data_IF_683593962895
#
_entry.id   IF_683593962895
#
_cell.length_a   1.000
_cell.length_b   1.000
_cell.length_c   1.000
_cell.angle_alpha   90.00
_cell.angle_beta   90.00
_cell.angle_gamma   90.00
#
_symmetry.space_group_name_H-M   'P 1'
#
loop_
_entity.id
_entity.type
_entity.pdbx_description
1 polymer ?
#
# COMPACT_ATOMS: atom_id res chain seq x y z
N UNK A 1 8.95 -17.98 -3.49
CA UNK A 1 8.05 -17.08 -3.28
C UNK A 1 7.43 -17.05 -2.35
N UNK A 2 6.76 -16.43 -1.42
CA UNK A 2 6.25 -16.96 0.22
C UNK A 2 4.62 -16.68 -0.54
N UNK A 3 4.07 -17.99 0.06
CA UNK A 3 2.61 -17.70 -0.18
C UNK A 3 1.88 -16.99 0.47
N UNK A 4 0.29 -16.75 -0.40
CA UNK A 4 -0.40 -15.50 0.56
C UNK A 4 -0.75 -15.91 2.05
N UNK A 5 -0.65 -15.29 2.68
CA UNK A 5 -1.01 -14.90 4.52
C UNK A 5 -2.06 -14.02 4.71
N UNK A 6 -3.50 -14.49 4.28
CA UNK A 6 -4.26 -13.47 4.68
C UNK A 6 -4.41 -12.66 5.20
N UNK A 7 -4.29 -12.94 6.85
CA UNK A 7 -3.87 -11.51 8.07
C UNK A 7 -3.05 -10.40 7.55
N UNK A 8 -1.79 -11.20 7.45
CA UNK A 8 -0.62 -10.73 7.34
C UNK A 8 -0.62 -9.60 6.09
N UNK A 9 -1.12 -9.76 5.01
CA UNK A 9 -1.38 -9.48 3.97
C UNK A 9 -2.29 -8.44 3.85
N UNK A 10 -3.69 -8.24 4.86
CA UNK A 10 -4.37 -7.52 5.04
C UNK A 10 -3.87 -6.03 5.87
N UNK A 11 -3.01 -7.15 6.95
CA UNK A 11 -2.72 -6.06 7.85
C UNK A 11 -1.43 -4.60 7.14
N UNK A 12 -0.77 -5.75 6.15
CA UNK A 12 0.73 -5.14 5.54
C UNK A 12 -0.43 -3.89 4.46
N UNK A 13 -1.89 -4.43 3.97
CA UNK A 13 -2.77 -3.27 3.17
C UNK A 13 -3.33 -2.10 3.90
N UNK A 14 -3.63 -2.53 4.99
CA UNK A 14 -4.22 -1.79 5.91
C UNK A 14 -3.09 -0.39 6.36
N UNK A 15 -1.75 -0.63 6.49
CA UNK A 15 -1.16 -0.11 7.04
C UNK A 15 -0.84 1.18 5.70
N UNK A 16 -0.34 0.10 4.65
CA UNK A 16 -0.22 0.96 3.43
C UNK A 16 -1.13 2.24 3.44
N UNK A 17 -2.75 1.65 3.61
CA UNK A 17 -3.85 2.58 2.81
C UNK A 17 -3.96 3.68 4.48
N UNK A 18 -3.52 3.36 5.58
CA UNK A 18 -3.71 4.28 6.16
C UNK A 18 -2.21 5.17 6.57
N UNK A 19 -1.41 5.10 6.06
CA UNK A 19 -0.36 5.80 6.37
C UNK A 19 -0.29 7.06 4.61
N UNK A 20 -0.98 6.00 3.68
CA UNK A 20 -1.57 7.02 2.56
C UNK A 20 -2.62 7.91 2.89
N UNK A 21 -3.43 7.25 3.44
CA UNK A 21 -4.53 8.04 3.41
C UNK A 21 -4.36 9.48 4.57
N UNK A 22 -3.58 9.27 5.41
CA UNK A 22 -3.09 10.29 6.58
C UNK A 22 -2.31 11.66 5.74
N UNK A 23 -1.69 11.19 4.98
CA UNK A 23 -0.02 11.64 3.80
C UNK A 23 -1.17 12.61 2.90
N UNK A 24 -2.57 12.22 2.73
CA UNK A 24 -3.26 12.65 1.50
C UNK A 24 -4.91 13.53 1.88
N UNK A 25 -4.95 13.36 3.56
CA UNK A 25 -5.95 13.90 4.06
C UNK A 25 -7.21 13.09 3.61
N UNK A 26 -7.06 11.85 3.51
CA UNK A 26 -7.59 10.88 3.08
C UNK A 26 -8.80 9.90 4.05
N UNK A 27 -9.73 9.21 4.24
CA UNK A 27 -10.10 8.50 5.11
C UNK A 27 -9.46 7.04 4.55
N UNK A 28 -8.97 6.40 5.25
CA UNK A 28 -8.12 4.39 5.05
C UNK A 28 -9.36 4.43 4.36
N UNK A 29 -10.94 3.67 5.37
CA UNK A 29 -11.32 3.20 4.52
C UNK A 29 -12.07 3.22 3.06
N UNK A 30 -11.74 4.39 2.68
CA UNK A 30 -12.07 5.26 1.71
C UNK A 30 -10.65 4.71 0.25
N UNK A 31 -9.66 4.34 0.53
CA UNK A 31 -8.82 4.25 0.41
C UNK A 31 -8.87 2.01 0.12
N UNK A 32 -9.36 1.50 1.00
CA UNK A 32 -9.46 0.57 1.02
C UNK A 32 -10.85 -0.33 0.64
N UNK A 33 -11.81 0.89 0.24
CA UNK A 33 -13.02 0.73 -0.04
C UNK A 33 -13.41 -0.32 -1.61
N UNK A 34 -14.03 -1.43 -1.63
CA UNK A 34 -14.18 -1.77 -3.02
C UNK A 34 -14.98 -0.94 -3.73
N UNK A 35 -15.64 -0.15 -3.26
CA UNK A 35 -16.50 0.81 -4.34
C UNK A 35 -16.15 1.66 -5.07
N UNK A 36 -16.50 2.65 -6.29
CA UNK A 36 -15.61 3.04 -7.11
C UNK A 36 -16.34 4.50 -6.25
N UNK A 37 -14.89 5.13 -5.89
CA UNK A 37 -15.02 6.54 -4.93
C UNK A 37 -14.27 7.20 -5.46
N UNK A 38 -14.16 8.58 -4.92
CA UNK A 38 -13.49 9.32 -5.59
C UNK A 38 -12.33 9.84 -6.32
N UNK A 39 -11.91 10.50 -6.76
CA UNK A 39 -10.57 10.11 -7.73
C UNK A 39 -9.58 9.87 -6.73
N UNK A 40 -9.78 11.08 -5.55
CA UNK A 40 -8.48 11.11 -4.58
C UNK A 40 -8.00 9.94 -3.80
N UNK A 41 -9.37 8.94 -3.33
CA UNK A 41 -9.37 7.78 -2.83
C UNK A 41 -8.73 6.65 -4.14
N UNK A 42 -9.18 6.56 -5.15
CA UNK A 42 -8.48 5.71 -6.25
C UNK A 42 -7.35 6.24 -6.53
N UNK A 43 -6.62 7.77 -6.55
CA UNK A 43 -5.25 7.67 -6.55
C UNK A 43 -4.45 7.10 -5.26
N UNK A 44 -5.02 7.48 -3.78
CA UNK A 44 -4.40 6.77 -2.69
C UNK A 44 -4.11 5.19 -2.69
N UNK A 45 -5.48 4.33 -2.96
CA UNK A 45 -5.21 3.13 -3.12
C UNK A 45 -4.18 2.52 -4.50
N UNK A 46 -4.10 3.48 -5.47
CA UNK A 46 -3.01 3.03 -6.13
C UNK A 46 -1.51 3.11 -5.39
N UNK A 47 -1.14 4.08 -4.64
CA UNK A 47 -0.03 4.56 -4.07
C UNK A 47 -0.08 3.69 -2.93
N UNK A 48 -0.97 2.86 -2.41
CA UNK A 48 -0.92 2.38 -1.33
C UNK A 48 -0.43 0.67 -1.79
N UNK A 49 -1.37 0.15 -2.94
CA UNK A 49 -0.98 -0.78 -4.15
C UNK A 49 0.64 -0.81 -4.41
N UNK A 50 1.37 0.32 -4.80
CA UNK A 50 2.45 0.43 -5.45
C UNK A 50 3.84 0.25 -4.26
N UNK A 51 3.42 0.82 -2.86
CA UNK A 51 4.44 0.72 -1.89
C UNK A 51 4.56 -0.45 -0.86
N UNK A 52 3.40 -1.51 -1.19
CA UNK A 52 3.21 -2.66 -0.66
C UNK A 52 4.39 -3.49 -2.00
N UNK A 53 4.22 -3.27 -3.32
CA UNK A 53 4.84 -3.84 -3.92
C UNK A 53 6.43 -3.81 -3.96
N UNK A 54 6.74 -1.86 -3.70
CA UNK A 54 8.16 -1.95 -3.81
C UNK A 54 9.00 -1.93 -2.47
N UNK A 55 8.23 -1.50 -1.45
CA UNK A 55 8.90 -1.69 -0.41
C UNK A 55 8.86 -2.74 0.27
N UNK A 56 7.39 -3.45 0.38
CA UNK A 56 7.36 -5.00 0.75
C UNK A 56 7.76 -6.02 0.29
N UNK A 57 7.92 -5.84 -1.22
CA UNK A 57 8.10 -7.03 -2.11
C UNK A 57 7.17 -7.62 -2.48
N UNK A 58 5.78 -7.39 -2.08
CA UNK A 58 5.05 -8.49 -2.18
C UNK A 58 4.67 -8.67 -3.65
N UNK A 59 4.14 -10.04 -3.95
CA UNK A 59 4.09 -10.00 -5.50
C UNK A 59 2.57 -9.09 -5.75
N UNK A 60 2.54 -9.08 -6.94
CA UNK A 60 1.22 -8.25 -7.86
C UNK A 60 -0.01 -8.77 -7.51
N UNK A 61 -0.24 -10.31 -7.37
CA UNK A 61 -0.81 -11.13 -6.85
C UNK A 61 -1.66 -11.05 -5.38
N UNK A 62 -0.63 -11.21 -4.09
CA UNK A 62 -0.87 -10.81 -3.20
C UNK A 62 -1.27 -9.50 -3.02
N UNK A 63 -0.54 -8.55 -3.54
CA UNK A 63 -1.69 -7.04 -3.43
C UNK A 63 -3.26 -7.23 -3.58
N UNK A 64 -2.87 -7.79 -5.17
CA UNK A 64 -4.40 -8.00 -6.04
C UNK A 64 -5.21 -8.23 -4.54
N UNK A 65 -4.90 -9.73 -4.13
CA UNK A 65 -5.72 -10.30 -2.99
C UNK A 65 -6.28 -9.70 -1.82
N UNK A 66 -4.98 -8.63 -1.04
CA UNK A 66 -5.57 -8.26 0.03
C UNK A 66 -6.00 -6.51 -0.45
N UNK A 67 -6.13 -6.21 -1.26
CA UNK A 67 -7.30 -4.97 -1.92
C UNK A 67 -8.21 -5.53 -2.35
N UNK A 68 -8.54 -6.79 -2.83
CA UNK A 68 -9.61 -7.35 -3.43
C UNK A 68 -9.87 -6.86 -4.75
N UNK A 69 -9.02 -6.91 -5.53
CA UNK A 69 -8.99 -5.57 -6.78
C UNK A 69 -8.37 -7.27 -7.74
N UNK A 70 -8.19 -6.45 -9.30
CA UNK A 70 -7.47 -7.19 -10.35
C UNK A 70 -6.59 -7.42 -10.53
N UNK A 71 -5.32 -8.48 -10.50
CA UNK A 71 -3.98 -8.32 -10.71
C UNK A 71 -3.53 -7.29 -11.79
N UNK A 72 -3.88 -7.10 -13.07
CA UNK A 72 -4.43 -5.82 -13.76
C UNK A 72 -4.25 -4.78 -12.97
N UNK A 73 -5.28 -4.32 -12.55
CA UNK A 73 -5.60 -2.95 -11.84
C UNK A 73 -3.97 -2.69 -10.77
N UNK A 74 -3.59 -3.80 -10.05
CA UNK A 74 -2.29 -3.66 -9.17
C UNK A 74 -0.74 -2.99 -10.43
N UNK A 75 -1.11 -3.83 -11.26
CA UNK A 75 0.10 -3.60 -12.38
C UNK A 75 -0.22 -2.36 -13.07
N UNK A 76 -1.22 -2.09 -13.30
CA UNK A 76 -1.38 -0.46 -14.04
C UNK A 76 -1.48 0.52 -12.71
N UNK A 77 -1.52 0.34 -11.56
CA UNK A 77 -1.20 1.06 -10.38
C UNK A 77 0.39 1.53 -10.17
N UNK A 78 1.32 0.27 -10.58
CA UNK A 78 2.56 0.40 -10.29
C UNK A 78 2.78 1.65 -11.55
N UNK A 79 2.51 0.82 -12.77
CA UNK A 79 2.76 1.60 -14.17
C UNK A 79 2.54 3.30 -13.66
N UNK A 80 1.20 3.63 -13.32
CA UNK A 80 0.78 4.93 -13.36
C UNK A 80 1.70 5.64 -11.99
N UNK A 81 2.76 5.13 -11.19
CA UNK A 81 3.05 5.64 -9.81
C UNK A 81 4.43 5.89 -10.51
N UNK A 82 5.05 4.92 -11.16
CA UNK A 82 6.53 5.17 -11.17
C UNK A 82 6.27 6.16 -12.48
N UNK A 83 5.50 6.43 -13.39
CA UNK A 83 5.27 7.56 -14.72
C UNK A 83 5.10 9.03 -13.56
N UNK A 84 5.14 8.53 -12.33
CA UNK A 84 4.35 9.97 -11.70
C UNK A 84 5.72 10.38 -11.02
N UNK A 85 7.14 8.94 -10.80
CA UNK A 85 8.22 9.56 -9.89
C UNK A 85 9.21 10.59 -11.07
N UNK A 86 8.94 10.67 -11.55
CA UNK A 86 9.69 12.05 -13.12
C UNK A 86 9.10 12.89 -12.36
N UNK A 87 8.52 13.66 -11.72
CA UNK A 87 8.56 14.68 -10.78
C UNK A 87 9.35 14.56 -9.00
N UNK A 88 10.16 15.10 -9.54
CA UNK A 88 11.30 15.32 -7.90
C UNK A 88 10.55 15.19 -6.45
N UNK A 89 9.63 16.44 -6.77
CA UNK A 89 9.25 16.69 -5.16
C UNK A 89 8.02 15.10 -5.01
N UNK A 90 7.19 14.62 -5.68
CA UNK A 90 6.40 13.38 -5.71
C UNK A 90 7.39 12.19 -5.55
N UNK A 91 8.43 12.18 -5.95
CA UNK A 91 9.04 11.40 -6.08
C UNK A 91 10.31 10.58 -4.93
N UNK A 92 10.22 12.30 -3.89
CA UNK A 92 10.85 12.06 -2.55
C UNK A 92 9.82 11.97 -1.78
N UNK A 93 8.56 12.30 -1.82
CA UNK A 93 7.26 12.23 -0.87
C UNK A 93 7.14 10.95 -1.08
N UNK A 94 7.36 10.11 -2.09
CA UNK A 94 7.19 8.37 -2.36
C UNK A 94 7.94 7.54 -1.76
N UNK A 95 9.91 7.84 -1.64
CA UNK A 95 10.56 7.67 -0.67
C UNK A 95 10.37 7.28 0.54
N UNK A 96 9.73 8.63 1.03
CA UNK A 96 9.34 8.66 2.81
C UNK A 96 8.61 7.99 3.18
N UNK A 97 7.64 7.81 2.04
CA UNK A 97 6.46 6.81 2.56
C UNK A 97 6.56 5.29 2.15
N UNK A 98 7.57 4.86 2.00
CA UNK A 98 8.78 3.81 1.64
C UNK A 98 8.94 3.31 2.72
N UNK A 99 9.81 4.25 3.27
CA UNK A 99 10.63 4.26 4.15
C UNK A 99 10.04 4.66 5.79
N UNK A 100 9.03 4.86 5.60
CA UNK A 100 7.83 4.75 6.69
C UNK A 100 7.20 3.31 6.81
N UNK A 101 7.10 3.38 5.67
CA UNK A 101 6.30 1.61 5.96
C UNK A 101 6.93 0.43 6.15
N UNK A 102 8.19 0.51 5.71
CA UNK A 102 9.59 -0.53 6.50
C UNK A 102 10.32 -0.32 7.43
N UNK A 103 9.98 0.48 8.42
CA UNK A 103 10.60 1.08 9.14
C UNK A 103 9.35 0.50 10.31
N UNK A 104 8.10 -0.11 10.20
CA UNK A 104 7.25 -0.86 10.89
C UNK A 104 7.61 -2.32 10.94
N UNK A 105 7.91 -2.69 12.20
CA UNK A 105 8.02 -4.02 12.34
C UNK A 105 6.57 -4.91 13.41
N UNK A 106 6.42 -5.80 13.14
CA UNK A 106 5.55 -6.47 14.09
C UNK A 106 6.37 -6.97 14.85
N UNK A 107 6.10 -6.37 16.48
CA UNK A 107 6.28 -7.23 17.86
C UNK A 107 5.91 -8.67 17.77
N UNK A 108 6.48 -9.50 17.80
CA UNK A 108 6.31 -10.75 18.11
C UNK A 108 5.90 -11.21 19.41
N UNK A 109 4.97 -12.30 19.88
CA UNK A 109 3.40 -12.04 21.14
C UNK A 109 5.26 -11.98 22.16
N UNK A 110 6.24 -12.89 22.03
CA UNK A 110 6.94 -13.21 23.38
C UNK A 110 7.41 -11.52 23.76
N UNK A 111 7.05 -10.43 23.69
CA UNK A 111 7.67 -9.03 23.96
C UNK A 111 6.17 -8.52 24.59
N UNK A 112 5.29 -8.83 24.34
CA UNK A 112 3.62 -8.32 25.22
C UNK A 112 3.68 -8.34 26.27
N UNK A 113 4.37 -9.73 27.37
CA UNK A 113 3.90 -10.64 28.18
C UNK A 113 5.14 -10.05 29.46
N UNK A 114 5.86 -9.11 28.89
CA UNK A 114 7.21 -8.92 30.12
C UNK A 114 6.68 -7.42 30.09
#
# INVERSE_FOLDING_TARGET
MSEFDPQKDEDRAYLAAALTAYALGLKTEGILSHKRRSPAEARGRHIAMYLLRTALGMSLSRVARAFNRDRTTVAYACNLIEDARDDSDFDLWIEQLSVGLSSVVVLDGASVEA
#
